data_IF_515532704218
#
_entry.id   IF_515532704218
#
_cell.length_a   1.000
_cell.length_b   1.000
_cell.length_c   1.000
_cell.angle_alpha   90.00
_cell.angle_beta   90.00
_cell.angle_gamma   90.00
#
_symmetry.space_group_name_H-M   'P 1'
#
loop_
_entity.id
_entity.type
_entity.pdbx_description
1 polymer ?
#
# COMPACT_ATOMS: atom_id res chain seq x y z
N UNK A 1 -18.12 10.87 18.37
CA UNK A 1 -17.32 10.74 16.95
C UNK A 1 -17.61 9.36 16.70
N UNK A 2 -18.76 8.46 15.18
CA UNK A 2 -19.61 7.76 15.23
C UNK A 2 -18.14 6.92 14.83
N UNK A 3 -17.72 5.62 15.49
CA UNK A 3 -16.37 5.47 15.08
C UNK A 3 -16.79 4.07 14.10
N UNK A 4 -16.15 4.12 13.12
CA UNK A 4 -16.11 3.70 11.80
C UNK A 4 -15.86 2.01 12.14
N UNK A 5 -15.03 1.71 13.20
CA UNK A 5 -14.97 0.40 13.77
C UNK A 5 -16.35 0.01 14.01
N UNK A 6 -16.99 0.50 14.86
CA UNK A 6 -18.56 -0.33 15.16
C UNK A 6 -18.66 -0.28 14.27
N UNK A 7 -19.13 -0.14 13.15
CA UNK A 7 -19.41 -0.77 11.45
C UNK A 7 -18.82 -1.71 10.90
N UNK A 8 -17.31 -1.91 10.81
CA UNK A 8 -16.72 -2.36 10.30
C UNK A 8 -15.47 -3.14 11.07
N UNK A 9 -14.99 -3.83 10.70
CA UNK A 9 -13.51 -4.53 11.06
C UNK A 9 -12.96 -4.19 9.75
N UNK A 10 -11.90 -3.14 10.37
CA UNK A 10 -11.14 -2.14 9.63
C UNK A 10 -9.90 -2.78 9.34
N UNK A 11 -9.11 -3.13 8.03
CA UNK A 11 -8.08 -3.89 7.49
C UNK A 11 -7.19 -3.12 7.57
N UNK A 12 -5.84 -3.00 7.91
CA UNK A 12 -4.47 -2.24 7.12
C UNK A 12 -3.81 -3.49 6.42
N UNK A 13 -4.03 -3.13 5.10
CA UNK A 13 -3.35 -4.11 3.90
C UNK A 13 -2.13 -3.53 3.71
N UNK A 14 -0.97 -3.66 4.79
CA UNK A 14 0.19 -3.21 4.82
C UNK A 14 0.68 -3.53 5.65
N UNK A 15 2.17 -4.06 5.72
CA UNK A 15 3.52 -4.01 6.76
C UNK A 15 4.40 -2.85 7.00
N UNK A 16 3.72 -1.34 6.46
CA UNK A 16 4.40 -0.44 6.75
C UNK A 16 4.05 0.06 8.21
N UNK A 17 5.27 0.37 9.93
CA UNK A 17 4.57 0.92 10.90
C UNK A 17 4.41 2.70 10.74
N UNK A 18 4.76 2.95 9.42
CA UNK A 18 4.22 4.11 9.63
C UNK A 18 2.80 4.13 8.93
N UNK A 19 2.42 3.30 8.36
CA UNK A 19 0.95 3.49 7.76
C UNK A 19 0.15 3.30 9.21
N UNK A 20 0.82 2.46 10.09
CA UNK A 20 -0.21 1.78 11.04
C UNK A 20 -0.23 3.26 11.82
N UNK A 21 0.92 3.75 12.25
CA UNK A 21 0.91 5.24 13.30
C UNK A 21 0.13 5.91 12.47
N UNK A 22 0.21 6.51 11.14
CA UNK A 22 -1.31 7.39 10.51
C UNK A 22 -2.10 6.99 10.89
N UNK A 23 -2.65 5.84 10.70
CA UNK A 23 -4.49 5.07 10.96
C UNK A 23 -4.71 5.15 12.52
N UNK A 24 -4.09 4.60 13.39
CA UNK A 24 -4.27 4.38 14.31
C UNK A 24 -4.17 5.76 15.65
N UNK A 25 -2.65 5.82 15.49
CA UNK A 25 -2.40 7.17 16.00
C UNK A 25 -2.83 8.92 15.73
N UNK A 26 -2.54 9.00 14.56
CA UNK A 26 -3.58 10.91 13.81
C UNK A 26 -4.78 10.17 13.39
N UNK A 27 -5.51 9.30 13.28
CA UNK A 27 -6.58 9.10 12.08
C UNK A 27 -7.73 8.54 13.39
N UNK A 28 -7.23 8.11 14.68
CA UNK A 28 -8.06 7.42 15.48
C UNK A 28 -8.68 5.85 15.42
N UNK A 29 -8.23 5.62 14.52
CA UNK A 29 -8.67 3.88 14.02
C UNK A 29 -8.16 2.99 14.85
N UNK A 30 -8.76 2.91 16.42
CA UNK A 30 -8.60 2.31 17.76
C UNK A 30 -8.41 0.46 17.89
N UNK A 31 -9.77 0.23 15.93
CA UNK A 31 -9.81 -1.18 16.56
C UNK A 31 -8.94 -1.60 15.01
N UNK A 32 -7.69 -1.38 14.54
CA UNK A 32 -6.86 -1.85 13.18
C UNK A 32 -6.43 -3.09 13.06
N UNK A 33 -6.97 -3.86 12.65
CA UNK A 33 -6.11 -5.29 12.17
C UNK A 33 -5.03 -5.27 10.98
N UNK A 34 -3.97 -5.74 11.27
CA UNK A 34 -3.30 -5.50 9.66
C UNK A 34 -3.05 -7.21 9.04
N UNK A 35 -2.92 -7.40 7.91
CA UNK A 35 -2.82 -8.18 7.21
C UNK A 35 -1.74 -7.72 6.15
N UNK A 36 -1.10 -8.34 5.84
CA UNK A 36 0.47 -8.36 4.56
C UNK A 36 -0.69 -8.99 3.29
N UNK A 37 -0.40 -8.33 2.28
CA UNK A 37 -0.50 -8.75 0.61
C UNK A 37 0.29 -9.64 0.21
N UNK A 38 -0.09 -10.68 -0.50
CA UNK A 38 0.77 -11.76 -0.82
C UNK A 38 1.19 -11.32 -2.01
N UNK A 39 0.53 -10.49 -3.19
CA UNK A 39 0.84 -9.35 -4.33
C UNK A 39 2.37 -9.48 -4.56
N UNK A 40 3.39 -10.31 -5.66
CA UNK A 40 4.53 -9.66 -5.94
C UNK A 40 4.27 -8.87 -6.64
N UNK A 41 5.15 -7.55 -6.45
CA UNK A 41 4.56 -6.24 -6.58
C UNK A 41 5.53 -6.24 -7.99
N UNK A 42 5.13 -7.06 -8.90
CA UNK A 42 5.51 -7.11 -10.47
C UNK A 42 5.03 -6.89 -11.72
N UNK A 43 3.85 -5.31 -11.56
CA UNK A 43 3.61 -5.23 -12.88
C UNK A 43 4.34 -4.34 -13.64
N UNK A 44 4.23 -4.10 -14.97
CA UNK A 44 5.14 -4.21 -15.82
C UNK A 44 5.36 -3.00 -16.22
N UNK A 45 6.02 -1.82 -15.23
CA UNK A 45 6.35 -0.32 -15.34
C UNK A 45 6.25 0.45 -17.04
N UNK A 46 6.54 -0.32 -17.87
CA UNK A 46 6.59 -0.02 -19.13
C UNK A 46 5.52 0.55 -19.22
N UNK A 47 4.32 -0.32 -19.43
CA UNK A 47 2.42 0.19 -19.33
C UNK A 47 2.57 1.62 -18.84
N UNK A 48 3.40 1.78 -17.58
CA UNK A 48 3.07 2.89 -17.15
C UNK A 48 3.98 4.52 -17.35
N UNK A 49 4.06 4.72 -18.02
CA UNK A 49 5.16 5.43 -18.56
C UNK A 49 4.82 6.45 -18.97
N UNK A 50 3.48 6.85 -19.69
CA UNK A 50 3.26 8.30 -19.83
C UNK A 50 2.02 8.39 -18.47
N UNK A 51 1.66 7.70 -17.74
CA UNK A 51 1.25 7.97 -16.54
C UNK A 51 1.73 6.99 -15.34
N UNK A 52 3.02 7.34 -14.67
CA UNK A 52 3.27 6.77 -13.90
C UNK A 52 2.64 6.51 -11.83
N UNK A 53 1.63 7.11 -12.04
CA UNK A 53 0.90 7.46 -10.90
C UNK A 53 -0.31 6.22 -11.26
N UNK A 54 -0.83 6.06 -12.24
CA UNK A 54 -2.06 4.74 -12.48
C UNK A 54 -1.12 3.18 -12.07
N UNK A 55 0.86 3.32 -12.23
CA UNK A 55 1.05 2.31 -11.22
C UNK A 55 1.01 2.08 -10.01
N UNK A 56 1.23 3.17 -8.99
CA UNK A 56 0.96 2.91 -7.50
C UNK A 56 -0.33 2.43 -7.26
N UNK A 57 -2.12 3.50 -7.71
CA UNK A 57 -3.33 2.97 -7.78
C UNK A 57 -3.61 1.41 -8.22
N UNK A 58 -3.02 0.83 -9.67
CA UNK A 58 -3.03 -0.32 -9.74
C UNK A 58 -1.99 -1.07 -8.95
N UNK A 59 -1.00 -1.25 -8.35
CA UNK A 59 -0.21 -1.85 -7.83
C UNK A 59 -1.33 -2.24 -6.17
N UNK A 60 -1.58 -0.51 -5.71
CA UNK A 60 -2.56 -1.12 -4.46
C UNK A 60 -3.65 -1.50 -4.46
N UNK A 61 -4.74 -1.42 -5.49
CA UNK A 61 -5.63 -2.47 -6.05
C UNK A 61 -5.93 -4.09 -5.83
N UNK A 62 -4.13 -4.56 -6.51
CA UNK A 62 -3.77 -5.79 -6.36
C UNK A 62 -3.84 -6.21 -5.44
N UNK A 63 -2.60 -5.49 -4.51
CA UNK A 63 -2.61 -6.00 -2.97
C UNK A 63 -4.10 -5.79 -2.09
N UNK A 64 -5.15 -4.66 -3.01
CA UNK A 64 -6.44 -4.76 -1.88
C UNK A 64 -7.34 -6.24 -2.77
N UNK A 65 -7.15 -6.25 -3.83
CA UNK A 65 -7.59 -7.31 -4.27
C UNK A 65 -7.21 -9.11 -3.55
N UNK A 66 -5.93 -8.98 -3.58
CA UNK A 66 -5.40 -10.32 -2.51
C UNK A 66 -5.63 -10.41 -1.00
N UNK A 67 -5.97 -9.33 -0.65
CA UNK A 67 -6.73 -9.33 0.86
C UNK A 67 -8.18 -10.05 0.51
N UNK A 68 -8.55 -9.25 0.07
CA UNK A 68 -10.10 -9.88 -0.46
C UNK A 68 -10.73 -11.49 -0.74
N UNK A 69 -9.29 -12.03 -1.66
CA UNK A 69 -9.27 -13.39 -1.76
C UNK A 69 -9.32 -14.11 -0.60
N UNK A 70 -8.43 -13.72 0.11
CA UNK A 70 -7.96 -14.82 1.55
C UNK A 70 -9.03 -14.74 2.31
N UNK A 71 -9.46 -13.43 2.34
CA UNK A 71 -10.75 -13.17 3.34
C UNK A 71 -11.52 -14.39 2.71
N UNK A 72 -12.23 -14.00 1.58
CA UNK A 72 -13.45 -14.85 1.12
C UNK A 72 -13.49 -16.26 1.15
N UNK A 73 -12.03 -17.11 0.87
CA UNK A 73 -11.58 -18.16 1.37
C UNK A 73 -12.01 -18.68 2.94
N UNK A 74 -11.21 -17.72 3.66
CA UNK A 74 -11.86 -18.09 4.69
C UNK A 74 -13.19 -18.03 5.30
N UNK A 75 -14.40 -16.99 4.44
CA UNK A 75 -15.76 -16.96 5.31
C UNK A 75 -16.68 -18.38 4.20
N UNK A 76 -16.10 -19.24 3.19
CA UNK A 76 -16.66 -19.92 2.70
C UNK A 76 -16.03 -21.09 3.42
N UNK A 77 -15.42 -21.75 4.59
CA UNK A 77 -14.86 -22.46 5.48
C UNK A 77 -15.56 -22.55 6.94
N UNK A 78 -16.10 -20.95 7.18
CA UNK A 78 -16.52 -20.65 8.40
C UNK A 78 -17.98 -20.12 8.45
N UNK A 79 -18.93 -20.41 7.49
CA UNK A 79 -20.27 -20.35 7.22
C UNK A 79 -21.21 -19.53 8.42
N UNK A 80 -20.76 -20.01 9.65
CA UNK A 80 -21.94 -19.76 10.54
C UNK A 80 -21.78 -18.58 11.56
N UNK A 81 -20.58 -17.63 11.46
CA UNK A 81 -20.71 -16.19 12.12
C UNK A 81 -21.38 -15.23 11.32
N UNK A 82 -22.06 -14.50 11.94
CA UNK A 82 -22.31 -13.10 11.58
C UNK A 82 -21.49 -11.96 11.70
N UNK A 83 -20.18 -11.93 10.45
CA UNK A 83 -19.41 -11.06 10.81
C UNK A 83 -19.55 -9.99 10.33
N UNK A 84 -19.15 -8.84 10.84
CA UNK A 84 -19.02 -7.26 10.84
C UNK A 84 -18.65 -7.54 8.88
N UNK A 85 -19.15 -6.17 8.43
CA UNK A 85 -18.96 -5.84 6.81
C UNK A 85 -17.16 -5.56 6.58
N UNK A 86 -16.28 -6.02 6.18
CA UNK A 86 -15.15 -5.56 6.59
C UNK A 86 -13.95 -4.45 5.55
N UNK A 87 -13.17 -3.71 6.10
CA UNK A 87 -13.06 -2.63 5.04
C UNK A 87 -12.07 -2.72 4.99
N UNK A 88 -11.12 -2.62 3.78
CA UNK A 88 -10.12 -2.39 3.11
C UNK A 88 -9.30 -1.20 3.39
N UNK A 89 -8.10 -1.00 3.47
CA UNK A 89 -7.11 -0.18 3.37
C UNK A 89 -5.89 -0.26 2.86
N UNK A 90 -5.36 0.03 1.79
CA UNK A 90 -4.51 -0.78 1.00
C UNK A 90 -3.87 0.78 0.93
N UNK A 91 -2.12 0.93 0.09
CA UNK A 91 -1.81 2.07 -0.08
C UNK A 91 0.00 1.52 -0.36
N UNK A 92 -0.03 2.09 -1.44
CA UNK A 92 1.65 1.80 -2.75
C UNK A 92 1.99 3.22 -2.86
N UNK A 93 3.46 3.45 -2.54
CA UNK A 93 4.25 4.82 -2.40
C UNK A 93 5.49 4.79 -3.25
N UNK A 94 5.44 4.97 -4.23
CA UNK A 94 6.82 5.48 -5.63
C UNK A 94 7.33 6.90 -5.31
N UNK A 95 8.66 7.04 -5.43
CA UNK A 95 8.93 7.61 -6.42
C UNK A 95 9.00 8.03 -8.06
N UNK A 96 8.60 9.38 -8.27
CA UNK A 96 8.44 9.61 -9.61
C UNK A 96 9.76 10.74 -10.30
N UNK A 97 10.59 10.45 -10.51
CA UNK A 97 11.87 11.19 -11.09
C UNK A 97 10.88 12.93 -12.09
N UNK A 98 11.52 13.45 -12.44
CA UNK A 98 11.29 14.71 -13.79
C UNK A 98 11.20 14.02 -14.60
N UNK A 99 12.22 12.94 -15.42
CA UNK A 99 12.34 12.38 -16.38
C UNK A 99 10.54 11.11 -16.78
N UNK A 100 9.61 11.29 -15.58
CA UNK A 100 8.53 10.18 -15.29
C UNK A 100 9.25 8.85 -14.87
N UNK A 101 10.50 8.48 -14.50
CA UNK A 101 10.98 7.15 -14.12
C UNK A 101 10.28 6.93 -12.61
N UNK A 102 9.59 5.49 -12.59
CA UNK A 102 9.46 4.85 -11.43
C UNK A 102 10.41 4.48 -10.43
N UNK A 103 10.69 4.70 -9.10
CA UNK A 103 11.08 4.14 -8.42
C UNK A 103 10.62 3.88 -6.82
N UNK A 104 10.64 2.31 -6.86
CA UNK A 104 10.47 1.57 -5.48
C UNK A 104 11.49 1.35 -4.65
N UNK A 105 11.21 0.88 -3.33
CA UNK A 105 12.09 0.51 -2.38
C UNK A 105 13.09 -0.32 -2.94
N UNK A 106 14.77 -0.11 -2.95
CA UNK A 106 15.32 -0.08 -2.57
C UNK A 106 16.11 -1.67 -2.18
N UNK A 107 16.51 -2.77 -3.20
CA UNK A 107 16.80 -4.23 -2.97
C UNK A 107 18.29 -4.07 -1.98
N UNK A 108 18.71 -2.94 -1.99
CA UNK A 108 20.36 -3.32 -2.05
C UNK A 108 20.67 -2.27 -1.70
N UNK A 109 21.48 -1.94 -0.58
CA UNK A 109 22.33 -0.77 0.15
C UNK A 109 23.14 -0.23 -1.27
N UNK A 110 23.79 -0.87 -2.16
CA UNK A 110 23.95 -0.57 -3.37
C UNK A 110 23.13 0.74 -4.75
N UNK A 111 21.94 0.14 -4.27
CA UNK A 111 20.98 0.79 -5.01
C UNK A 111 20.45 1.92 -4.57
N UNK A 112 20.09 1.49 -2.92
CA UNK A 112 20.16 2.88 -2.17
C UNK A 112 20.63 3.80 -1.94
N UNK A 113 21.97 3.75 -1.89
CA UNK A 113 23.31 4.74 -2.04
C UNK A 113 23.04 5.46 -3.12
N UNK A 114 22.87 4.92 -4.62
CA UNK A 114 22.70 5.14 -5.68
C UNK A 114 21.43 6.14 -5.87
N UNK A 115 20.64 5.79 -5.37
CA UNK A 115 19.46 6.47 -5.19
C UNK A 115 19.43 8.17 -4.45
N UNK A 116 20.02 7.82 -3.21
CA UNK A 116 20.03 8.85 -2.61
C UNK A 116 21.16 9.77 -3.14
N UNK A 117 22.36 9.48 -3.74
CA UNK A 117 23.12 10.37 -4.63
C UNK A 117 22.51 10.89 -5.25
N UNK A 118 21.60 10.42 -6.81
CA UNK A 118 20.91 10.93 -7.43
C UNK A 118 19.60 12.22 -6.73
N UNK A 119 18.64 11.59 -5.48
CA UNK A 119 18.33 12.83 -5.26
C UNK A 119 18.46 14.13 -4.78
N UNK A 120 19.48 13.81 -4.30
CA UNK A 120 20.47 14.68 -3.19
C UNK A 120 21.18 15.79 -4.02
N UNK A 121 21.96 15.30 -5.50
CA UNK A 121 23.10 15.81 -6.20
C UNK A 121 23.23 15.84 -7.34
N UNK A 122 21.83 15.22 -8.10
CA UNK A 122 21.66 15.15 -9.42
C UNK A 122 20.62 15.77 -10.09
N UNK A 123 19.72 15.81 -9.08
CA UNK A 123 18.23 16.80 -9.67
C UNK A 123 18.40 17.98 -8.73
N UNK A 124 19.18 18.78 -9.57
CA UNK A 124 19.43 20.29 -9.45
C UNK A 124 18.93 21.30 -10.51
N UNK A 125 17.55 21.23 -10.01
CA UNK A 125 16.83 22.65 -9.94
C UNK A 125 15.38 22.97 -8.62
N UNK A 126 15.37 23.80 -8.02
CA UNK A 126 14.08 23.86 -7.47
C UNK A 126 12.87 23.93 -8.25
N UNK A 127 12.25 22.90 -7.40
CA UNK A 127 10.35 23.10 -8.11
C UNK A 127 9.71 24.24 -8.45
#
# INVERSE_FOLDING_TARGET
MNSICSKYDVILASSSPRRYEILHDIMGFTELKTMVPTFEENLDKTKYSTNPIEYARDTSRRKAQSIVEILSDYQNENSNEIEKPKLIICADTIIIDKDGKIYEKPITKEVQMRFLMKFCYEDDEPC
#
